data_IF_147655459149
#
_entry.id   IF_147655459149
#
_cell.length_a   1.000
_cell.length_b   1.000
_cell.length_c   1.000
_cell.angle_alpha   90.00
_cell.angle_beta   90.00
_cell.angle_gamma   90.00
#
_symmetry.space_group_name_H-M   'P 1'
#
loop_
_entity.id
_entity.type
_entity.pdbx_description
1 polymer ?
#
# COMPACT_ATOMS: atom_id res chain seq x y z
N UNK A 1 4.70 -10.29 5.42
CA UNK A 1 4.49 -8.60 5.18
C UNK A 1 3.72 -8.49 5.88
N UNK A 2 2.12 -9.06 6.15
CA UNK A 2 1.37 -8.47 6.98
C UNK A 2 1.63 -9.31 8.48
N UNK A 3 1.83 -10.32 8.14
CA UNK A 3 2.48 -11.13 9.69
C UNK A 3 3.76 -10.43 10.28
N UNK A 4 4.22 -10.26 9.37
CA UNK A 4 5.64 -9.46 9.88
C UNK A 4 5.74 -7.96 10.52
N UNK A 5 4.21 -7.35 10.06
CA UNK A 5 4.10 -6.20 10.55
C UNK A 5 3.30 -6.07 11.96
N UNK A 6 2.91 -7.37 11.74
CA UNK A 6 1.76 -7.38 13.19
C UNK A 6 2.27 -8.48 14.38
N UNK A 7 3.57 -8.24 14.64
CA UNK A 7 4.47 -8.74 15.69
C UNK A 7 3.91 -8.31 16.72
N UNK A 8 3.54 -9.09 17.93
CA UNK A 8 3.47 -8.87 19.28
C UNK A 8 4.51 -7.47 19.90
N UNK A 9 5.69 -7.87 19.90
CA UNK A 9 7.06 -7.19 19.74
C UNK A 9 7.54 -6.28 19.11
N UNK A 10 7.04 -5.05 19.53
CA UNK A 10 7.39 -4.20 18.11
C UNK A 10 8.65 -3.77 17.74
N UNK A 11 10.09 -4.24 18.22
CA UNK A 11 11.15 -4.14 17.87
C UNK A 11 11.57 -5.58 16.99
N UNK A 12 10.67 -6.18 17.01
CA UNK A 12 10.45 -7.55 15.75
C UNK A 12 9.47 -6.99 14.65
N UNK A 13 9.02 -5.83 14.39
CA UNK A 13 8.49 -5.50 13.43
C UNK A 13 9.42 -4.96 12.19
N UNK A 14 9.69 -5.11 11.02
CA UNK A 14 10.68 -4.70 9.81
C UNK A 14 10.37 -3.43 10.09
N UNK A 15 11.25 -2.29 9.63
CA UNK A 15 11.63 -1.03 8.93
C UNK A 15 10.76 -1.04 7.91
N UNK A 16 10.56 0.50 7.19
CA UNK A 16 10.02 0.57 6.10
C UNK A 16 10.81 0.24 5.22
N UNK A 17 12.00 0.11 5.00
CA UNK A 17 13.16 0.03 3.88
C UNK A 17 13.17 -1.75 4.02
N UNK A 18 13.14 -2.12 4.80
CA UNK A 18 13.20 -3.85 5.07
C UNK A 18 12.00 -4.08 4.05
N UNK A 19 10.36 -3.92 4.89
CA UNK A 19 9.36 -4.27 4.13
C UNK A 19 9.80 -3.87 2.71
N UNK A 20 9.74 -2.67 1.79
CA UNK A 20 9.75 -2.68 0.69
C UNK A 20 11.02 -3.23 -0.14
N UNK A 21 11.65 -4.25 0.41
CA UNK A 21 12.31 -5.40 -0.46
C UNK A 21 11.59 -6.38 -0.52
N UNK A 22 10.55 -6.89 0.28
CA UNK A 22 9.51 -7.91 0.34
C UNK A 22 9.03 -8.13 -1.46
N UNK A 23 8.58 -9.27 -1.79
CA UNK A 23 8.33 -9.89 -3.37
C UNK A 23 6.95 -9.38 -3.47
N UNK A 24 6.04 -8.91 -2.35
CA UNK A 24 4.75 -8.31 -2.45
C UNK A 24 4.94 -7.20 -3.21
N UNK A 25 5.99 -5.79 -3.27
CA UNK A 25 6.19 -4.39 -3.94
C UNK A 25 6.63 -4.80 -5.33
N UNK A 26 7.66 -5.89 -5.42
CA UNK A 26 7.51 -6.45 -6.94
C UNK A 26 6.80 -6.25 -7.79
N UNK A 27 5.30 -6.89 -7.06
CA UNK A 27 4.30 -6.88 -8.18
C UNK A 27 3.49 -5.33 -8.19
N UNK A 28 3.81 -4.00 -7.52
CA UNK A 28 3.21 -2.55 -7.77
C UNK A 28 3.82 -2.30 -9.21
N UNK A 29 2.71 -1.40 -9.50
CA UNK A 29 2.27 -0.70 -10.81
C UNK A 29 2.66 0.62 -10.76
N UNK A 30 2.32 1.28 -12.12
CA UNK A 30 3.10 2.37 -11.82
C UNK A 30 2.35 3.32 -12.01
N UNK A 31 2.55 4.66 -11.48
CA UNK A 31 1.42 5.95 -11.62
C UNK A 31 0.43 5.71 -12.65
N UNK A 32 0.55 5.59 -13.79
CA UNK A 32 -0.25 5.29 -15.21
C UNK A 32 -1.53 4.16 -14.78
N UNK A 33 -1.03 3.16 -14.56
CA UNK A 33 -2.34 1.80 -14.29
C UNK A 33 -2.53 2.58 -12.84
N UNK A 34 -2.17 3.11 -12.11
CA UNK A 34 -2.97 3.25 -11.03
C UNK A 34 -4.11 4.54 -11.12
N UNK A 35 -3.49 5.23 -12.22
CA UNK A 35 -4.58 6.47 -12.52
C UNK A 35 -5.84 5.87 -13.44
N UNK A 36 -5.64 4.99 -14.60
CA UNK A 36 -6.92 4.39 -15.03
C UNK A 36 -7.50 3.41 -14.37
N UNK A 37 -7.04 2.34 -13.75
CA UNK A 37 -7.38 1.36 -12.55
C UNK A 37 -8.21 1.62 -11.66
N UNK A 38 -7.93 2.71 -10.73
CA UNK A 38 -8.44 3.26 -9.41
C UNK A 38 -9.24 4.76 -9.29
N UNK A 39 -8.25 5.31 -9.54
CA UNK A 39 -8.87 6.80 -10.19
C UNK A 39 -9.78 7.12 -10.74
N UNK A 40 -9.70 6.60 -12.37
CA UNK A 40 -11.13 6.87 -13.31
C UNK A 40 -12.35 5.89 -12.74
N UNK A 41 -12.20 5.05 -12.02
CA UNK A 41 -13.21 4.08 -11.89
C UNK A 41 -13.69 4.09 -10.68
N UNK A 42 -12.77 4.93 -9.40
CA UNK A 42 -13.36 4.71 -8.39
C UNK A 42 -14.16 6.47 -8.27
N UNK A 43 -14.91 6.22 -6.97
CA UNK A 43 -15.47 7.74 -6.65
C UNK A 43 -14.52 8.79 -6.38
N UNK A 44 -15.34 10.10 -7.28
CA UNK A 44 -14.07 11.69 -7.15
C UNK A 44 -13.92 11.63 -5.89
N UNK A 45 -12.77 12.07 -5.86
CA UNK A 45 -11.75 12.64 -4.66
C UNK A 45 -12.80 13.34 -4.04
N UNK A 46 -13.54 14.33 -4.24
CA UNK A 46 -15.05 14.61 -3.33
C UNK A 46 -15.64 14.64 -2.70
N UNK A 47 -16.11 12.96 -2.99
CA UNK A 47 -17.22 12.30 -2.77
C UNK A 47 -16.19 11.16 -1.44
N UNK A 48 -14.96 10.94 -2.03
CA UNK A 48 -14.24 10.26 -0.81
C UNK A 48 -13.64 11.17 0.33
N UNK A 49 -13.87 12.73 0.18
CA UNK A 49 -13.69 13.35 1.21
C UNK A 49 -14.73 13.43 2.40
N UNK A 50 -15.41 13.12 2.03
CA UNK A 50 -16.84 13.25 3.21
C UNK A 50 -16.75 12.52 4.30
N UNK A 51 -16.38 13.30 5.04
CA UNK A 51 -15.88 12.75 6.40
C UNK A 51 -16.92 13.04 7.41
#
# INVERSE_FOLDING_TARGET
MITDCLQKEPAKRPTASELLKHPFFKKAKDKKYLQQTLVAIGPSLETRVQK
#
